data_IF_209822130286
#
_entry.id   IF_209822130286
#
_cell.length_a   1.000
_cell.length_b   1.000
_cell.length_c   1.000
_cell.angle_alpha   90.00
_cell.angle_beta   90.00
_cell.angle_gamma   90.00
#
_symmetry.space_group_name_H-M   'P 1'
#
loop_
_entity.id
_entity.type
_entity.pdbx_description
1 polymer ?
#
# COMPACT_ATOMS: atom_id res chain seq x y z
N UNK A 1 4.35 7.61 -10.16
CA UNK A 1 4.67 7.32 -8.69
C UNK A 1 5.32 6.48 -8.29
N UNK A 2 5.75 6.56 -7.78
CA UNK A 2 7.15 5.61 -6.86
C UNK A 2 7.26 4.78 -5.80
N UNK A 3 7.06 3.96 -5.10
CA UNK A 3 6.35 3.37 -3.90
C UNK A 3 7.10 2.14 -3.32
N UNK A 4 7.40 1.56 -2.38
CA UNK A 4 7.51 0.27 -2.25
C UNK A 4 7.43 -0.09 -0.42
N UNK A 5 7.85 -1.23 0.24
CA UNK A 5 7.75 -1.73 1.54
C UNK A 5 5.88 -1.67 2.58
N UNK A 6 4.73 -2.23 1.27
CA UNK A 6 3.56 -2.24 1.56
C UNK A 6 3.67 -3.17 3.22
N UNK A 7 4.21 -3.81 2.65
CA UNK A 7 3.62 -5.26 3.95
C UNK A 7 2.67 -5.47 4.12
N UNK A 8 1.55 -5.84 3.33
CA UNK A 8 0.30 -5.92 3.63
C UNK A 8 -0.07 -7.23 3.66
N UNK A 9 -0.90 -7.72 5.00
CA UNK A 9 -1.17 -8.29 5.95
C UNK A 9 -0.45 -7.99 7.25
N UNK A 10 0.72 -7.30 7.17
CA UNK A 10 1.29 -7.20 8.62
C UNK A 10 0.51 -6.96 9.94
N UNK A 11 0.94 -7.67 10.65
CA UNK A 11 1.11 -7.56 12.25
C UNK A 11 1.81 -6.56 13.14
N UNK A 12 1.71 -5.67 13.70
CA UNK A 12 2.20 -4.98 14.91
C UNK A 12 1.61 -5.35 16.36
N UNK A 13 2.50 -5.76 16.67
CA UNK A 13 2.25 -6.29 18.35
C UNK A 13 1.07 -7.11 18.48
N UNK A 14 0.86 -7.83 17.66
CA UNK A 14 -0.08 -8.90 17.73
C UNK A 14 -1.61 -8.53 17.17
N UNK A 15 -1.69 -7.29 16.89
CA UNK A 15 -2.55 -6.30 15.98
C UNK A 15 -2.42 -6.36 14.60
N UNK A 16 -3.49 -6.48 13.91
CA UNK A 16 -3.58 -6.41 12.32
C UNK A 16 -3.70 -4.98 11.86
N UNK A 17 -3.02 -4.68 10.78
CA UNK A 17 -2.77 -3.61 10.42
C UNK A 17 -3.97 -3.64 8.98
N UNK A 18 -4.68 -4.39 8.72
CA UNK A 18 -5.70 -4.76 7.68
C UNK A 18 -6.24 -3.43 7.53
N UNK A 19 -7.11 -2.39 8.44
CA UNK A 19 -7.80 -1.82 8.13
C UNK A 19 -7.73 -0.92 7.53
N UNK A 20 -6.19 0.10 8.57
CA UNK A 20 -5.61 0.91 7.83
C UNK A 20 -5.06 0.88 6.47
N UNK A 21 -4.28 -0.35 6.36
CA UNK A 21 -3.52 -0.62 4.45
C UNK A 21 -4.68 -0.36 4.14
N UNK A 22 -6.78 -1.01 4.16
CA UNK A 22 -7.38 -0.45 3.34
C UNK A 22 -7.78 1.19 3.15
N UNK A 23 -7.26 1.49 3.64
CA UNK A 23 -7.76 2.89 3.88
C UNK A 23 -6.66 3.69 3.16
N UNK A 24 -5.09 3.36 3.56
CA UNK A 24 -4.17 3.38 2.61
C UNK A 24 -4.38 3.53 0.87
N UNK A 25 -5.11 1.84 0.49
CA UNK A 25 -4.63 1.91 -0.51
C UNK A 25 -6.02 2.56 -1.40
N UNK A 26 -7.46 2.82 -0.63
CA UNK A 26 -8.07 4.05 -1.09
C UNK A 26 -7.85 5.46 -1.58
N UNK A 27 -7.25 5.99 -0.47
CA UNK A 27 -6.09 7.39 -0.69
C UNK A 27 -5.30 7.09 -1.58
N UNK A 28 -4.62 5.59 -1.83
CA UNK A 28 -3.25 6.16 -2.92
C UNK A 28 -4.23 5.76 -3.72
N UNK A 29 -5.21 5.24 -4.42
CA UNK A 29 -5.79 5.35 -5.60
C UNK A 29 -6.68 6.87 -6.03
N UNK A 30 -6.72 7.17 -5.00
CA UNK A 30 -7.40 8.53 -5.33
C UNK A 30 -6.56 9.97 -5.68
N UNK A 31 -4.51 9.29 -5.20
CA UNK A 31 -3.54 10.36 -5.30
C UNK A 31 -3.41 9.74 -6.99
N UNK A 32 -3.86 8.73 -7.25
CA UNK A 32 -2.97 8.08 -8.88
C UNK A 32 -4.02 8.78 -9.95
N UNK A 33 -5.33 8.43 -9.23
CA UNK A 33 -6.59 9.08 -10.07
C UNK A 33 -6.56 10.78 -10.36
N UNK A 34 -6.72 11.57 -9.04
CA UNK A 34 -6.84 13.21 -9.16
C UNK A 34 -4.93 13.69 -10.09
N UNK A 35 -4.01 12.89 -9.68
CA UNK A 35 -2.72 13.38 -10.28
C UNK A 35 -2.66 12.38 -12.01
N UNK A 36 -3.41 12.05 -12.58
CA UNK A 36 -3.75 11.42 -13.95
C UNK A 36 -2.19 10.64 -14.15
N UNK A 37 -1.74 9.40 -12.93
CA UNK A 37 -0.58 9.05 -13.05
C UNK A 37 -0.34 7.81 -14.17
N UNK A 38 0.64 8.00 -15.34
CA UNK A 38 0.41 6.69 -16.09
C UNK A 38 0.94 5.45 -15.63
N UNK A 39 1.77 5.80 -14.22
CA UNK A 39 2.07 4.66 -14.26
C UNK A 39 3.09 4.27 -13.09
N UNK A 40 2.26 3.33 -12.58
CA UNK A 40 3.25 2.79 -10.56
C UNK A 40 4.28 1.89 -10.81
N UNK A 41 4.83 2.00 -9.72
CA UNK A 41 6.39 1.07 -9.74
C UNK A 41 6.26 0.93 -8.19
N UNK A 42 5.68 -0.48 -7.96
CA UNK A 42 6.58 -0.86 -6.38
C UNK A 42 7.19 -1.27 -6.18
N UNK A 43 8.42 -0.84 -5.58
CA UNK A 43 9.78 -1.52 -5.57
C UNK A 43 9.41 -2.30 -4.38
N UNK A 44 8.98 -3.66 -4.28
CA UNK A 44 9.15 -4.57 -3.12
C UNK A 44 8.45 -4.68 -2.02
N UNK A 45 8.51 -5.74 -1.65
CA UNK A 45 7.92 -6.31 -0.37
C UNK A 45 6.20 -5.76 -0.11
N UNK A 46 5.54 -5.66 -1.02
CA UNK A 46 4.15 -5.57 -1.85
C UNK A 46 3.38 -6.62 -0.01
N UNK A 47 4.31 -8.17 -0.14
CA UNK A 47 3.06 -8.40 1.34
C UNK A 47 3.98 -8.87 2.34
N UNK A 48 3.77 -8.83 3.46
CA UNK A 48 4.30 -9.54 4.64
C UNK A 48 4.73 -10.42 4.34
N UNK A 49 3.95 -11.60 4.07
CA UNK A 49 4.67 -12.98 3.44
C UNK A 49 4.80 -13.00 2.60
N UNK A 50 5.84 -14.47 1.94
CA UNK A 50 6.08 -14.86 0.94
C UNK A 50 5.39 -16.11 0.66
#
# INVERSE_FOLDING_TARGET
LHTGDWHLGKNLEGQSRMDEQEEFLKDFVKIVEENNIDLVIIAGDVYDTS
#
